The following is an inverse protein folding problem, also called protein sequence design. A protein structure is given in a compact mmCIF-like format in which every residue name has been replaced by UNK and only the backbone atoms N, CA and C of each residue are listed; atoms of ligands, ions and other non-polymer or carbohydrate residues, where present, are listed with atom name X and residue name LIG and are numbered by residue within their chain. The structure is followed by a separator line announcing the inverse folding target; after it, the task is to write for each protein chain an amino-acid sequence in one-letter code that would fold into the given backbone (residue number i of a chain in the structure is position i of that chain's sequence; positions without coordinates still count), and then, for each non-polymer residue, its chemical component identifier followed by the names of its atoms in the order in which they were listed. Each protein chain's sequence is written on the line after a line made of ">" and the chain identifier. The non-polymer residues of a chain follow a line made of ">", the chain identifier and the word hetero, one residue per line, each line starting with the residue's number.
data_IF_451801554099
#
_entry.id   IF_451801554099
#
_cell.length_a   1.000
_cell.length_b   1.000
_cell.length_c   1.000
_cell.angle_alpha   90.00
_cell.angle_beta   90.00
_cell.angle_gamma   90.00
#
_symmetry.space_group_name_H-M   'P 1'
#
loop_
_entity.id
_entity.type
_entity.pdbx_description
1 polymer ?
#
# COMPACT_ATOMS: atom_id res chain seq x y z
N UNK A 1 44.27 -3.74 -51.60
CA UNK A 1 43.26 -3.09 -52.35
C UNK A 1 41.51 -3.94 -51.39
N UNK A 2 41.90 -4.23 -50.63
CA UNK A 2 41.32 -4.93 -49.90
C UNK A 2 40.66 -4.58 -48.29
N UNK A 3 41.37 -3.46 -47.79
CA UNK A 3 41.09 -2.85 -46.41
C UNK A 3 39.45 -1.96 -46.12
N UNK A 4 38.89 -1.65 -47.59
CA UNK A 4 38.01 -0.64 -47.67
C UNK A 4 36.72 -1.33 -47.11
N UNK A 5 36.16 -2.78 -47.43
CA UNK A 5 35.34 -3.08 -47.30
C UNK A 5 35.42 -3.52 -45.98
N UNK A 6 35.73 -3.72 -45.13
CA UNK A 6 35.72 -4.65 -43.38
C UNK A 6 35.95 -3.09 -42.46
N UNK A 7 35.93 -2.04 -42.71
CA UNK A 7 35.70 -0.48 -42.44
C UNK A 7 34.23 0.09 -42.55
N UNK A 8 33.68 -0.15 -43.64
CA UNK A 8 32.11 -0.07 -43.68
C UNK A 8 31.19 -1.29 -43.17
N UNK A 9 31.73 -1.84 -43.17
CA UNK A 9 30.37 -3.22 -42.16
C UNK A 9 30.53 -3.00 -41.21
N UNK A 10 31.72 -2.30 -40.37
CA UNK A 10 31.54 -2.25 -39.04
C UNK A 10 31.35 -1.16 -38.35
N UNK A 11 31.19 0.13 -39.71
CA UNK A 11 30.10 1.30 -39.46
C UNK A 11 28.99 1.06 -39.47
N UNK A 12 28.46 0.59 -40.33
CA UNK A 12 26.51 0.33 -40.83
C UNK A 12 26.18 -0.29 -39.19
N UNK A 13 27.02 -1.37 -38.62
CA UNK A 13 26.45 -1.81 -37.52
C UNK A 13 26.51 -1.38 -36.11
N UNK A 14 27.53 -0.52 -36.16
CA UNK A 14 27.42 0.45 -35.18
C UNK A 14 25.89 1.59 -34.74
N UNK A 15 26.46 2.06 -35.95
CA UNK A 15 24.73 3.34 -36.46
C UNK A 15 23.56 2.82 -36.05
N UNK A 16 23.45 1.26 -36.50
CA UNK A 16 22.06 0.34 -36.24
C UNK A 16 22.05 0.23 -35.08
N UNK A 17 22.80 -0.51 -34.04
CA UNK A 17 22.92 -0.65 -32.45
C UNK A 17 22.67 0.23 -32.08
N UNK A 18 23.39 1.75 -32.20
CA UNK A 18 23.02 3.43 -31.49
C UNK A 18 21.76 3.46 -31.52
N UNK A 19 21.07 3.62 -32.60
CA UNK A 19 19.71 3.66 -32.75
C UNK A 19 18.59 2.64 -31.57
N UNK A 20 18.79 1.66 -32.19
CA UNK A 20 17.97 0.74 -31.53
C UNK A 20 18.30 1.08 -29.91
N UNK A 21 20.09 0.84 -29.34
CA UNK A 21 19.98 1.18 -28.40
C UNK A 21 19.29 2.14 -27.64
N UNK A 22 19.54 3.70 -28.39
CA UNK A 22 18.73 4.67 -27.89
C UNK A 22 17.63 4.74 -27.41
N UNK A 23 17.12 4.15 -28.69
CA UNK A 23 15.04 4.02 -28.60
C UNK A 23 14.61 3.17 -27.47
N UNK A 24 15.60 1.86 -27.25
CA UNK A 24 15.26 1.41 -25.69
C UNK A 24 15.98 2.09 -24.70
N UNK A 25 16.56 2.62 -24.56
CA UNK A 25 17.02 3.33 -23.35
C UNK A 25 15.74 4.62 -23.37
N UNK A 26 14.91 5.33 -24.54
CA UNK A 26 14.12 6.51 -24.14
C UNK A 26 13.08 5.55 -23.27
N UNK A 27 12.59 4.36 -24.13
CA UNK A 27 11.62 4.03 -23.45
C UNK A 27 11.92 3.61 -22.30
N UNK A 28 13.04 3.08 -21.96
CA UNK A 28 13.09 2.86 -20.08
C UNK A 28 12.99 3.77 -19.57
N UNK A 29 13.59 5.25 -19.67
CA UNK A 29 13.54 6.91 -19.34
C UNK A 29 12.03 6.95 -19.09
N UNK A 30 11.04 6.92 -20.09
CA UNK A 30 9.14 7.16 -20.01
C UNK A 30 8.69 6.23 -18.81
N UNK A 31 9.09 4.79 -19.32
CA UNK A 31 8.87 4.16 -18.15
C UNK A 31 9.33 4.16 -16.54
N UNK A 32 9.98 4.91 -16.24
CA UNK A 32 10.98 5.19 -15.24
C UNK A 32 9.66 6.61 -14.93
N UNK A 33 9.58 7.24 -15.24
CA UNK A 33 9.08 8.17 -15.18
C UNK A 33 7.35 8.38 -14.61
N UNK A 34 7.01 7.49 -15.58
CA UNK A 34 5.62 6.74 -15.18
C UNK A 34 5.40 6.31 -14.20
N UNK A 35 6.31 5.59 -13.80
CA UNK A 35 6.23 4.47 -12.19
C UNK A 35 6.43 6.27 -11.49
N UNK A 36 7.24 6.59 -11.37
CA UNK A 36 7.58 8.12 -10.75
C UNK A 36 6.67 8.68 -10.22
N UNK A 37 5.50 9.18 -11.11
CA UNK A 37 4.39 9.80 -11.15
C UNK A 37 3.23 9.15 -10.00
N UNK A 38 3.66 7.56 -10.74
CA UNK A 38 2.50 6.86 -9.85
C UNK A 38 3.06 6.70 -8.23
N UNK A 39 4.00 6.99 -8.27
CA UNK A 39 4.69 6.63 -6.52
C UNK A 39 4.43 7.87 -5.88
N UNK A 40 4.51 9.38 -6.60
CA UNK A 40 4.18 10.34 -6.39
C UNK A 40 2.31 10.24 -5.80
N UNK A 41 1.53 9.75 -6.67
CA UNK A 41 0.04 9.88 -6.83
C UNK A 41 -0.36 8.60 -5.44
N UNK A 42 0.73 7.60 -5.05
CA UNK A 42 0.74 6.82 -4.28
C UNK A 42 0.85 7.31 -2.69
N UNK A 43 2.16 8.65 -2.86
CA UNK A 43 2.14 9.59 -1.32
C UNK A 43 0.70 10.10 -1.08
N UNK A 44 0.17 10.71 -2.20
CA UNK A 44 -1.18 11.70 -1.95
C UNK A 44 -2.20 10.78 -1.61
N UNK A 45 -2.42 9.49 -1.84
CA UNK A 45 -3.10 8.77 -1.48
C UNK A 45 -3.23 8.54 -0.15
N UNK A 46 -1.75 7.74 0.49
CA UNK A 46 -1.82 7.53 1.73
C UNK A 46 -2.13 8.78 2.61
N UNK A 47 -1.85 10.13 2.67
CA UNK A 47 -1.92 11.15 2.94
C UNK A 47 -3.15 11.50 3.52
N UNK A 48 -4.08 10.90 2.51
CA UNK A 48 -5.74 11.02 2.24
C UNK A 48 -6.30 10.09 3.01
N UNK A 49 -5.61 8.95 3.80
CA UNK A 49 -5.98 8.31 4.15
C UNK A 49 -7.08 7.15 4.31
N UNK A 50 -7.30 7.30 2.58
CA UNK A 50 -8.11 6.59 1.87
C UNK A 50 -8.18 4.47 1.70
N UNK A 51 -6.49 4.54 1.60
CA UNK A 51 -6.25 3.31 2.18
C UNK A 51 -7.02 2.40 2.94
N UNK A 52 -7.52 1.19 2.71
CA UNK A 52 -8.34 0.40 3.56
C UNK A 52 -7.12 -0.36 4.24
N UNK A 53 -7.00 0.27 5.85
CA UNK A 53 -5.65 -0.04 6.74
C UNK A 53 -6.32 -1.05 8.01
N UNK A 54 -7.53 -1.18 8.29
CA UNK A 54 -8.25 -1.88 9.00
C UNK A 54 -9.39 -2.58 8.92
N UNK A 55 -9.03 -3.68 9.08
CA UNK A 55 -10.22 -5.08 8.87
C UNK A 55 -11.20 -5.31 9.33
N UNK A 56 -11.57 -4.54 10.22
CA UNK A 56 -12.80 -4.48 11.42
C UNK A 56 -13.76 -3.71 10.01
N UNK A 57 -13.43 -2.81 9.23
CA UNK A 57 -14.39 -1.45 9.04
C UNK A 57 -14.34 -2.01 7.08
N UNK A 58 -15.37 -1.16 6.51
CA UNK A 58 -15.46 -1.04 5.55
C UNK A 58 -14.21 -0.50 5.01
N UNK A 59 -14.09 -0.95 3.64
CA UNK A 59 -14.89 -2.23 2.98
C UNK A 59 -14.52 -4.09 3.27
N UNK A 60 -13.61 -4.16 4.72
CA UNK A 60 -13.26 -5.70 4.77
C UNK A 60 -14.87 -6.26 4.83
N UNK A 61 -15.75 -5.03 6.48
CA UNK A 61 -16.66 -5.72 6.61
C UNK A 61 -17.91 -4.68 5.80
N UNK A 62 -19.04 -5.38 6.53
CA UNK A 62 -20.33 -4.38 6.34
C UNK A 62 -20.88 -3.19 7.39
N UNK A 63 -19.64 -3.07 8.11
CA UNK A 63 -20.02 -2.40 9.81
C UNK A 63 -19.12 -0.90 9.55
N UNK A 64 -19.44 0.06 10.09
CA UNK A 64 -18.64 1.28 9.94
C UNK A 64 -19.16 2.38 8.73
N UNK A 65 -18.96 3.41 8.96
CA UNK A 65 -18.78 4.70 8.08
C UNK A 65 -17.51 4.77 6.88
N UNK A 66 -18.01 4.71 6.26
CA UNK A 66 -17.51 5.44 4.86
C UNK A 66 -16.63 6.73 5.04
N UNK A 67 -15.96 7.07 5.45
CA UNK A 67 -15.03 7.94 4.97
C UNK A 67 -15.60 8.58 4.13
N UNK A 68 -16.26 10.06 4.65
CA UNK A 68 -17.04 10.96 4.22
C UNK A 68 -16.13 12.53 4.01
N UNK A 69 -15.83 13.03 3.07
CA UNK A 69 -15.22 14.31 3.08
C UNK A 69 -14.49 14.45 2.19
N UNK A 70 -14.53 15.82 1.49
CA UNK A 70 -13.43 16.11 0.19
C UNK A 70 -11.48 16.28 0.96
N UNK A 71 -10.79 15.16 0.85
CA UNK A 71 -9.41 15.33 1.27
C UNK A 71 -8.63 16.08 -0.19
N UNK A 72 -8.41 17.24 0.37
CA UNK A 72 -7.54 17.74 -0.64
C UNK A 72 -6.60 17.73 -0.37
N UNK A 73 -5.35 17.16 -1.69
CA UNK A 73 -4.33 17.85 -0.61
C UNK A 73 -3.68 18.55 -2.33
N UNK A 74 -2.36 19.12 -1.96
CA UNK A 74 -1.20 20.10 -2.90
C UNK A 74 -0.70 18.76 -4.01
N UNK A 75 -0.48 19.02 -5.48
CA UNK A 75 0.42 18.41 -6.13
C UNK A 75 1.01 19.21 -7.22
N UNK A 76 2.49 19.34 -7.33
CA UNK A 76 2.81 20.37 -7.81
C UNK A 76 3.16 21.38 -7.73
N UNK A 77 4.01 21.83 -6.09
CA UNK A 77 3.42 22.87 -5.93
C UNK A 77 4.89 23.70 -6.50
N UNK A 78 4.71 25.05 -7.14
CA UNK A 78 5.58 25.76 -7.54
C UNK A 78 6.10 27.27 -6.76
N UNK A 79 7.31 27.19 -6.95
CA UNK A 79 8.05 28.10 -6.04
C UNK A 79 7.85 29.82 -6.32
N UNK A 80 6.78 29.99 -6.46
CA UNK A 80 6.24 31.62 -6.41
C UNK A 80 6.23 31.93 -5.19
N UNK A 81 5.76 33.73 -4.70
CA UNK A 81 5.36 33.74 -3.56
C UNK A 81 3.92 34.52 -3.93
N UNK A 82 2.84 34.31 -3.63
CA UNK A 82 2.55 32.75 -2.95
C UNK A 82 2.86 31.78 -3.43
N UNK A 83 3.22 30.42 -3.06
CA UNK A 83 3.32 29.19 -3.33
C UNK A 83 2.06 28.90 -4.44
N UNK A 84 1.93 28.07 -5.60
CA UNK A 84 0.47 27.79 -6.54
C UNK A 84 0.88 26.03 -6.13
N UNK A 85 -0.64 25.31 -6.19
CA UNK A 85 -0.19 23.80 -6.45
C UNK A 85 -1.52 23.79 -7.28
N UNK A 86 -1.48 22.49 -8.18
CA UNK A 86 -2.83 21.75 -8.73
C UNK A 86 -3.57 21.04 -7.39
N UNK A 87 -4.69 20.25 -7.07
CA UNK A 87 -4.96 19.97 -6.04
C UNK A 87 -5.63 18.91 -6.62
N UNK A 88 -5.96 17.59 -5.68
CA UNK A 88 -6.11 16.88 -6.08
C UNK A 88 -7.09 16.03 -4.98
N UNK A 89 -8.24 15.63 -5.59
CA UNK A 89 -9.44 15.41 -4.20
C UNK A 89 -9.19 13.78 -4.18
N UNK A 90 -9.72 12.85 -3.50
CA UNK A 90 -9.72 11.06 -3.87
C UNK A 90 -10.92 10.85 -3.70
N UNK A 91 -12.08 12.15 -3.20
CA UNK A 91 -13.60 11.74 -3.12
C UNK A 91 -14.26 12.72 -3.75
N UNK A 92 -14.64 12.40 -4.79
CA UNK A 92 -15.23 13.20 -6.06
C UNK A 92 -16.61 13.72 -5.67
N UNK A 93 -16.44 15.40 -6.16
CA UNK A 93 -17.52 16.04 -5.09
C UNK A 93 -18.99 15.56 -5.91
N UNK A 94 -20.02 15.42 -4.89
CA UNK A 94 -21.42 14.51 -4.84
C UNK A 94 -21.42 13.43 -5.85
N UNK A 95 -20.49 12.42 -5.34
CA UNK A 95 -20.08 11.13 -5.52
C UNK A 95 -19.98 10.59 -4.56
N UNK A 96 -21.64 9.68 -3.83
CA UNK A 96 -21.72 8.77 -2.80
C UNK A 96 -20.87 7.28 -2.61
N UNK A 97 -20.20 7.45 -4.12
CA UNK A 97 -20.05 6.18 -4.93
C UNK A 97 -18.65 5.64 -4.11
N UNK A 98 -18.87 4.42 -2.76
CA UNK A 98 -17.38 3.73 -2.50
C UNK A 98 -16.93 3.59 -3.00
N UNK A 99 -15.79 3.70 -2.62
CA UNK A 99 -13.96 3.44 -3.72
C UNK A 99 -14.74 1.64 -3.20
N UNK A 100 -14.30 1.21 -4.05
CA UNK A 100 -14.73 -0.41 -4.55
C UNK A 100 -12.92 -0.95 -4.92
N UNK A 101 -12.74 -1.77 -3.93
CA UNK A 101 -11.66 -3.01 -4.10
C UNK A 101 -12.12 -4.23 -4.22
N UNK A 102 -11.82 -4.43 -5.47
CA UNK A 102 -12.37 -5.68 -6.16
C UNK A 102 -12.24 -6.96 -5.18
N UNK A 103 -11.08 -6.96 -4.78
CA UNK A 103 -10.60 -8.18 -4.31
C UNK A 103 -11.15 -8.49 -2.56
N UNK A 104 -11.73 -6.83 -2.06
CA UNK A 104 -11.64 -6.80 -0.70
C UNK A 104 -13.35 -7.15 -0.80
N UNK A 105 -13.43 -6.74 -2.03
CA UNK A 105 -15.39 -6.61 -1.93
C UNK A 105 -15.45 -8.38 -2.36
N UNK A 106 -14.66 -9.32 -2.98
CA UNK A 106 -14.94 -10.78 -2.98
C UNK A 106 -14.40 -11.48 -1.83
N UNK A 107 -13.36 -10.72 -0.83
CA UNK A 107 -12.95 -11.76 0.42
C UNK A 107 -14.73 -11.29 1.52
N UNK A 108 -14.78 -10.23 1.43
CA UNK A 108 -15.95 -9.74 2.29
C UNK A 108 -17.28 -10.58 2.04
N UNK A 109 -17.93 -10.79 0.38
CA UNK A 109 -18.68 -11.78 0.28
C UNK A 109 -18.43 -12.52 0.77
N UNK A 110 -17.45 -13.78 0.55
CA UNK A 110 -16.84 -15.02 1.04
C UNK A 110 -17.01 -15.14 2.52
N UNK A 111 -16.52 -13.86 3.85
CA UNK A 111 -16.78 -13.67 4.87
C UNK A 111 -17.65 -13.80 5.22
N UNK A 112 -18.95 -13.07 4.67
CA UNK A 112 -20.47 -13.06 5.04
C UNK A 112 -21.39 -14.14 4.76
N UNK A 113 -21.00 -15.07 3.76
CA UNK A 113 -21.45 -16.00 3.18
C UNK A 113 -21.62 -17.19 4.27
N UNK A 114 -23.56 -17.51 4.95
CA UNK A 114 -23.72 -18.71 5.84
C UNK A 114 -22.97 -19.82 5.45
N UNK A 115 -23.03 -20.32 4.48
CA UNK A 115 -22.96 -21.36 3.93
C UNK A 115 -21.11 -21.85 3.51
N UNK A 116 -20.76 -20.73 3.81
CA UNK A 116 -18.73 -21.19 4.10
C UNK A 116 -18.81 -22.16 4.89
N UNK A 117 -17.26 -22.81 4.70
CA UNK A 117 -16.70 -23.55 5.13
C UNK A 117 -16.25 -23.09 6.43
N UNK A 118 -15.91 -23.73 7.60
CA UNK A 118 -14.77 -23.17 8.96
C UNK A 118 -13.57 -22.86 7.71
N UNK A 119 -13.06 -23.88 6.20
CA UNK A 119 -12.11 -23.61 6.00
C UNK A 119 -11.63 -22.70 5.36
N UNK A 120 -13.05 -22.20 4.55
CA UNK A 120 -13.13 -20.97 3.67
C UNK A 120 -13.14 -19.85 4.75
N UNK A 121 -13.50 -19.82 5.20
CA UNK A 121 -13.46 -18.80 6.54
C UNK A 121 -12.28 -18.03 7.08
N UNK A 122 -11.51 -19.42 7.39
CA UNK A 122 -9.88 -19.27 8.13
C UNK A 122 -9.09 -19.04 6.67
N UNK A 123 -8.94 -19.11 5.38
CA UNK A 123 -8.43 -18.48 4.12
C UNK A 123 -8.79 -16.87 4.14
N UNK A 124 -10.08 -16.79 4.12
CA UNK A 124 -10.65 -15.70 3.92
C UNK A 124 -9.58 -14.35 5.14
N UNK A 125 -9.48 -15.29 6.21
CA UNK A 125 -9.33 -14.59 7.38
C UNK A 125 -7.59 -13.69 7.52
N UNK A 126 -7.34 -14.96 6.85
CA UNK A 126 -5.66 -14.70 6.31
C UNK A 126 -5.50 -13.87 5.41
N UNK A 127 -6.46 -13.77 4.01
CA UNK A 127 -6.13 -13.24 2.65
C UNK A 127 -6.48 -11.93 3.63
N UNK A 128 -7.77 -11.16 4.12
CA UNK A 128 -7.73 -10.00 4.89
C UNK A 128 -6.89 -9.61 5.69
N UNK A 129 -6.40 -10.04 6.47
CA UNK A 129 -5.24 -9.81 7.36
C UNK A 129 -4.42 -9.41 6.66
N UNK A 130 -3.39 -10.05 5.95
CA UNK A 130 -2.48 -10.09 4.53
C UNK A 130 -2.55 -8.42 3.94
N UNK A 131 -3.89 -8.42 2.91
CA UNK A 131 -4.20 -7.25 2.31
C UNK A 131 -4.22 -5.92 3.78
N UNK A 132 -4.92 -5.46 4.68
CA UNK A 132 -5.23 -5.13 5.60
C UNK A 132 -3.54 -4.49 5.91
N UNK A 133 -2.78 -5.91 5.92
CA UNK A 133 -0.84 -4.84 6.16
C UNK A 133 -0.29 -4.53 5.27
N UNK A 134 -0.65 -5.09 3.94
CA UNK A 134 -0.36 -4.30 2.81
C UNK A 134 -0.36 -2.66 2.70
N UNK A 135 -1.87 -2.92 2.37
CA UNK A 135 -2.35 -1.14 2.10
C UNK A 135 -1.69 -0.52 3.94
N UNK A 136 -1.42 -1.29 5.12
CA UNK A 136 -1.24 -0.55 6.15
C UNK A 136 0.18 0.37 6.23
N UNK A 137 0.97 -1.08 5.37
CA UNK A 137 2.60 -0.87 4.73
C UNK A 137 2.48 0.32 4.09
N UNK A 138 1.89 0.31 3.01
CA UNK A 138 1.84 0.92 1.89
C UNK A 138 1.67 2.32 1.89
N UNK A 139 0.75 2.76 3.54
CA UNK A 139 -0.06 3.76 3.76
C UNK A 139 0.97 4.74 4.53
N UNK A 140 1.58 4.02 5.52
CA UNK A 140 3.27 4.08 5.88
C UNK A 140 4.28 4.70 5.62
N UNK A 141 4.47 4.10 4.55
CA UNK A 141 5.76 4.41 3.49
C UNK A 141 5.67 5.43 2.61
N UNK A 142 4.44 5.66 2.01
CA UNK A 142 3.88 6.77 1.33
C UNK A 142 3.66 7.95 1.94
N UNK A 143 2.43 7.94 3.57
CA UNK A 143 2.80 8.93 3.90
C UNK A 143 4.32 9.43 4.38
N UNK A 144 4.82 8.69 4.76
CA UNK A 144 6.11 9.11 5.51
C UNK A 144 6.97 9.86 4.06
N UNK A 145 6.85 9.45 3.20
CA UNK A 145 7.37 9.87 1.58
C UNK A 145 7.38 11.35 0.88
N UNK A 146 5.25 11.49 1.55
CA UNK A 146 4.96 12.57 0.69
C UNK A 146 5.47 13.75 1.94
N UNK A 147 5.93 13.97 2.87
CA UNK A 147 7.06 15.20 3.65
C UNK A 147 8.22 15.29 2.61
N UNK A 148 8.83 14.36 1.91
CA UNK A 148 9.86 15.29 1.18
C UNK A 148 9.10 15.30 -0.16
N UNK A 149 10.39 16.43 -1.00
CA UNK A 149 10.20 17.42 -1.85
C UNK A 149 9.94 16.33 -3.12
N UNK A 150 8.78 17.07 -4.01
CA UNK A 150 8.43 16.12 -4.90
C UNK A 150 9.02 15.97 -5.97
N UNK A 151 10.31 16.85 -6.39
CA UNK A 151 11.39 16.24 -7.11
C UNK A 151 12.28 15.06 -6.81
N UNK A 152 12.41 15.12 -5.48
CA UNK A 152 12.89 13.85 -4.99
C UNK A 152 12.14 12.54 -4.96
N UNK A 153 10.71 12.55 -4.68
CA UNK A 153 9.60 11.78 -5.14
C UNK A 153 10.26 11.41 -6.78
N UNK A 154 10.09 12.24 -7.50
CA UNK A 154 10.13 11.85 -8.98
C UNK A 154 11.10 11.32 -9.71
N UNK A 155 12.54 12.21 -8.63
CA UNK A 155 13.43 11.32 -9.32
C UNK A 155 13.91 10.31 -8.52
N UNK A 156 13.46 10.00 -8.03
CA UNK A 156 14.01 8.55 -7.12
C UNK A 156 13.13 7.02 -6.73
N UNK A 157 11.62 7.90 -7.09
CA UNK A 157 10.26 6.94 -7.28
C UNK A 157 10.19 5.39 -7.36
N UNK A 158 10.91 5.16 -8.59
CA UNK A 158 10.99 3.73 -9.22
C UNK A 158 12.13 2.86 -8.17
N UNK A 159 13.00 3.49 -7.33
CA UNK A 159 13.80 3.32 -7.06
C UNK A 159 13.36 2.72 -5.40
N UNK A 160 12.79 3.54 -5.07
CA UNK A 160 11.88 3.94 -3.66
C UNK A 160 10.89 2.37 -3.46
N UNK A 161 10.29 2.65 -4.68
CA UNK A 161 8.78 2.03 -4.70
C UNK A 161 9.77 0.06 -4.84
N UNK A 162 10.51 -0.11 -5.67
CA UNK A 162 11.40 -0.78 -6.05
C UNK A 162 11.41 -1.88 -4.26
N UNK A 163 12.18 -1.28 -3.46
CA UNK A 163 12.63 -1.46 -2.73
C UNK A 163 11.49 -1.31 -1.14
N UNK A 164 10.09 -0.46 -1.57
CA UNK A 164 9.00 -1.16 -0.76
C UNK A 164 8.65 -2.51 -1.15
N UNK A 165 8.36 -2.44 -2.67
CA UNK A 165 7.80 -3.63 -2.64
C UNK A 165 8.66 -4.90 -2.81
N UNK A 166 9.93 -5.35 -2.50
CA UNK A 166 11.03 -6.03 -1.96
C UNK A 166 10.50 -6.20 -0.06
N UNK A 167 10.46 -4.98 0.64
CA UNK A 167 9.93 -5.42 2.33
C UNK A 167 8.94 -5.49 2.04
N UNK A 168 8.02 -5.31 1.53
CA UNK A 168 6.46 -5.67 1.79
C UNK A 168 5.97 -6.96 1.27
N UNK A 169 7.12 -7.67 0.30
CA UNK A 169 6.85 -9.15 0.14
C UNK A 169 7.55 -9.96 1.29
N UNK A 170 8.86 -9.35 1.44
CA UNK A 170 9.26 -9.82 3.05
C UNK A 170 8.72 -10.14 4.41
N UNK A 171 7.95 -9.08 4.50
CA UNK A 171 6.98 -8.80 5.74
C UNK A 171 6.19 -9.92 5.59
N UNK A 172 5.24 -9.81 4.32
CA UNK A 172 4.18 -10.77 4.08
C UNK A 172 4.53 -12.21 3.93
N UNK A 173 6.00 -13.14 3.88
CA UNK A 173 5.70 -14.20 3.89
C UNK A 173 5.95 -14.61 5.36
N UNK A 174 6.95 -13.57 6.15
CA UNK A 174 7.19 -13.86 7.92
C UNK A 174 5.31 -13.67 8.04
N UNK A 175 4.68 -12.03 7.53
CA UNK A 175 3.16 -11.96 8.26
C UNK A 175 2.28 -13.72 8.19
N UNK A 176 2.15 -14.06 7.04
CA UNK A 176 1.57 -15.30 6.39
C UNK A 176 1.97 -16.66 7.11
N UNK A 177 3.30 -16.70 7.35
CA UNK A 177 3.44 -18.05 7.83
C UNK A 177 3.26 -17.53 9.85
N UNK A 178 3.15 -16.55 10.20
CA UNK A 178 2.55 -16.22 11.56
C UNK A 178 0.98 -16.28 11.80
N UNK A 179 0.67 -15.95 10.92
CA UNK A 179 -1.13 -16.43 10.57
C UNK A 179 -1.56 -17.73 10.49
N UNK A 180 -0.72 -18.03 9.32
CA UNK A 180 -1.05 -19.66 9.41
C UNK A 180 -1.86 -20.45 10.85
N UNK A 181 -0.65 -20.44 11.64
CA UNK A 181 -0.61 -21.19 12.90
C UNK A 181 -1.50 -20.25 13.71
N UNK A 182 -1.66 -18.36 13.69
CA UNK A 182 -2.48 -17.83 14.65
C UNK A 182 -4.36 -17.97 14.00
N UNK A 183 -4.50 -18.27 13.19
CA UNK A 183 -5.63 -18.54 12.14
C UNK A 183 -6.47 -19.82 12.88
N UNK A 184 -5.20 -21.05 13.18
CA UNK A 184 -6.29 -21.92 13.48
C UNK A 184 -7.38 -22.47 14.25
N UNK A 185 -7.20 -21.21 14.99
CA UNK A 185 -8.62 -21.14 15.68
C UNK A 185 -9.66 -21.07 15.10
N UNK A 186 -9.75 -21.17 13.82
CA UNK A 186 -11.08 -21.42 13.19
C UNK A 186 -11.91 -22.93 13.00
N UNK A 187 -10.68 -23.77 12.89
CA UNK A 187 -11.28 -25.18 12.64
C UNK A 187 -11.82 -25.28 14.24
N UNK A 188 -11.82 -25.22 15.40
CA UNK A 188 -12.43 -25.43 16.76
C UNK A 188 -13.67 -24.57 16.91
N UNK A 189 -13.87 -23.65 16.01
CA UNK A 189 -15.44 -23.00 16.30
C UNK A 189 -16.14 -23.81 15.91
N UNK A 190 -16.83 -24.20 16.77
CA UNK A 190 -18.44 -24.39 16.79
C UNK A 190 -19.45 -23.71 15.40
N UNK A 191 -19.72 -24.50 14.69
CA UNK A 191 -20.91 -23.45 13.80
C UNK A 191 -22.43 -23.57 14.39
N UNK A 192 -22.49 -22.10 14.43
CA UNK A 192 -23.44 -21.81 15.21
C UNK A 192 -24.76 -21.99 14.66
N UNK A 193 -24.38 -22.45 13.30
CA UNK A 193 -25.78 -22.61 11.92
C UNK A 193 -26.97 -23.35 12.10
N UNK A 194 -26.87 -23.87 13.72
CA UNK A 194 -28.46 -24.93 14.30
C UNK A 194 -28.01 -25.24 15.94
N UNK A 195 -29.01 -24.63 15.98
CA UNK A 195 -29.74 -24.60 17.59
C UNK A 195 -30.85 -24.25 18.21
N UNK A 196 -31.83 -24.52 17.39
CA UNK A 196 -32.94 -25.74 18.31
C UNK A 196 -32.09 -26.70 18.90
N UNK A 197 -31.66 -26.18 19.90
CA UNK A 197 -31.27 -27.54 20.65
C UNK A 197 -30.82 -27.04 21.99
N UNK A 198 -31.62 -27.17 22.72
CA UNK A 198 -31.16 -27.02 24.29
C UNK A 198 -29.73 -28.07 24.55
N UNK A 199 -28.88 -27.96 24.76
CA UNK A 199 -27.69 -28.88 25.35
C UNK A 199 -26.62 -28.08 26.51
N UNK A 200 -26.84 -28.39 27.91
CA UNK A 200 -26.37 -28.19 29.19
C UNK A 200 -25.34 -27.31 28.88
N UNK A 201 -24.94 -26.71 30.22
CA UNK A 201 -23.91 -25.73 30.13
C UNK A 201 -22.80 -25.90 30.70
N UNK A 202 -22.01 -27.37 30.93
CA UNK A 202 -20.97 -27.76 31.40
C UNK A 202 -19.97 -28.71 30.04
N UNK A 203 -20.69 -28.93 28.80
CA UNK A 203 -19.64 -29.11 27.78
C UNK A 203 -19.31 -27.38 26.74
N UNK A 204 -19.39 -26.88 26.99
CA UNK A 204 -18.84 -25.14 26.35
C UNK A 204 -17.71 -25.31 27.20
N UNK A 205 -17.54 -25.06 28.69
CA UNK A 205 -16.89 -24.28 28.88
C UNK A 205 -15.48 -25.05 29.17
N UNK A 206 -15.58 -26.63 28.56
CA UNK A 206 -14.40 -27.51 28.71
C UNK A 206 -13.35 -27.12 27.21
N UNK A 207 -14.51 -27.19 26.26
CA UNK A 207 -13.84 -26.77 24.82
C UNK A 207 -12.99 -25.62 24.62
N UNK A 208 -13.56 -24.45 25.37
CA UNK A 208 -12.59 -23.18 25.38
C UNK A 208 -11.44 -23.47 26.11
N UNK A 209 -11.49 -23.84 27.91
CA UNK A 209 -10.50 -24.20 28.07
C UNK A 209 -9.04 -24.74 27.55
N UNK A 210 -9.54 -25.78 26.55
CA UNK A 210 -8.25 -26.60 26.50
C UNK A 210 -8.16 -25.79 25.23
N UNK A 211 -8.54 -24.77 24.05
CA UNK A 211 -8.06 -23.77 22.93
C UNK A 211 -7.54 -22.75 23.83
N UNK A 212 -7.67 -22.32 24.58
CA UNK A 212 -6.73 -21.18 25.31
C UNK A 212 -5.75 -21.34 25.83
N UNK A 213 -5.53 -22.86 26.70
CA UNK A 213 -4.23 -23.35 27.16
C UNK A 213 -3.29 -23.95 25.93
N UNK A 214 -4.21 -24.06 24.81
CA UNK A 214 -2.98 -24.50 23.61
C UNK A 214 -2.37 -23.56 22.88
N UNK A 215 -3.40 -22.33 23.02
CA UNK A 215 -2.73 -21.14 22.59
C UNK A 215 -1.39 -20.53 23.47
N UNK A 216 -1.59 -20.25 24.67
CA UNK A 216 -1.13 -20.27 25.74
C UNK A 216 0.42 -21.43 26.00
N UNK A 217 0.25 -22.32 25.56
CA UNK A 217 1.28 -23.28 25.88
C UNK A 217 2.16 -23.53 23.95
N UNK A 218 1.55 -22.92 23.28
CA UNK A 218 2.60 -23.22 22.06
C UNK A 218 2.60 -21.24 22.23
N UNK A 219 2.41 -20.54 22.45
CA UNK A 219 2.70 -18.96 22.78
C UNK A 219 3.96 -19.06 23.76
N UNK A 220 3.37 -19.75 24.89
CA UNK A 220 4.49 -19.79 25.89
C UNK A 220 6.22 -20.53 25.62
N UNK A 221 5.77 -21.41 24.59
CA UNK A 221 6.90 -22.12 24.20
C UNK A 221 7.76 -21.44 22.99
N UNK A 222 6.90 -20.78 22.24
CA UNK A 222 7.56 -20.13 20.86
C UNK A 222 8.18 -18.57 21.59
N UNK A 223 7.76 -18.37 22.63
CA UNK A 223 8.24 -16.38 22.88
C UNK A 223 8.59 -16.82 24.08
N UNK A 224 8.91 -17.57 25.23
CA UNK A 224 9.21 -17.39 26.44
C UNK A 224 8.41 -17.09 27.84
N UNK A 225 7.13 -16.45 27.14
CA UNK A 225 6.41 -15.96 28.59
C UNK A 225 6.25 -17.05 29.41
N UNK A 226 7.23 -16.65 30.25
CA UNK A 226 6.73 -17.48 31.61
C UNK A 226 5.72 -16.57 32.71
N UNK A 227 4.66 -16.86 32.51
CA UNK A 227 3.94 -15.67 33.39
C UNK A 227 3.30 -16.71 34.63
N UNK A 228 4.01 -17.12 35.66
CA UNK A 228 3.70 -17.44 36.87
C UNK A 228 2.82 -16.49 37.94
N UNK A 229 2.10 -16.73 38.31
CA UNK A 229 0.98 -16.46 39.39
C UNK A 229 -0.12 -15.19 39.17
N UNK A 230 -1.56 -15.61 39.05
CA UNK A 230 -2.31 -15.70 40.20
C UNK A 230 -2.97 -15.62 39.58
N UNK A 231 -4.03 -17.01 40.23
CA UNK A 231 -5.59 -17.83 39.38
C UNK A 231 -5.97 -17.52 40.29
N UNK A 232 -7.40 -16.32 39.83
CA UNK A 232 -8.60 -15.87 40.44
C UNK A 232 -9.37 -16.75 40.17
N UNK A 233 -9.98 -17.49 40.86
CA UNK A 233 -11.17 -18.38 41.28
C UNK A 233 -12.34 -17.96 40.72
N UNK A 234 -12.61 -18.75 39.74
CA UNK A 234 -13.99 -18.58 38.26
C UNK A 234 -13.93 -19.58 37.70
N UNK A 235 -14.04 -21.02 37.96
CA UNK A 235 -14.79 -21.90 37.04
C UNK A 235 -13.46 -22.03 35.98
N UNK A 236 -12.51 -22.23 36.15
CA UNK A 236 -11.26 -22.46 35.26
C UNK A 236 -11.65 -24.16 34.63
N UNK A 237 -11.73 -23.87 33.20
CA UNK A 237 -12.21 -24.96 32.79
C UNK A 237 -10.88 -25.81 32.87
N UNK A 238 -10.85 -27.41 33.71
CA UNK A 238 -10.25 -28.25 33.72
C UNK A 238 -9.20 -28.68 32.37
N UNK A 239 -7.81 -28.03 32.34
CA UNK A 239 -7.30 -28.51 31.59
C UNK A 239 -6.90 -29.55 30.84
N UNK A 240 -7.18 -30.78 30.17
CA UNK A 240 -6.66 -31.71 29.56
C UNK A 240 -5.10 -31.51 29.47
N UNK A 241 -4.60 -31.84 30.81
CA UNK A 241 -3.28 -32.63 30.74
C UNK A 241 -3.10 -34.04 30.67
N UNK A 242 -3.69 -34.59 30.21
CA UNK A 242 -3.69 -35.68 29.82
C UNK A 242 -2.56 -35.92 28.62
N UNK A 243 -1.61 -36.80 28.85
CA UNK A 243 -0.47 -37.12 27.87
C UNK A 243 -1.29 -37.18 26.31
N UNK A 244 -2.05 -38.06 26.63
CA UNK A 244 -3.20 -38.56 25.25
C UNK A 244 -3.47 -36.84 24.22
N UNK A 245 -4.03 -35.79 25.01
CA UNK A 245 -4.42 -35.23 24.52
C UNK A 245 -3.00 -33.70 23.57
N UNK A 246 -1.87 -33.95 24.40
CA UNK A 246 -0.98 -33.90 24.27
C UNK A 246 -0.23 -33.96 23.19
N UNK A 247 -0.26 -35.25 23.02
CA UNK A 247 0.01 -36.14 21.71
C UNK A 247 -0.74 -35.77 20.38
N UNK A 248 -2.25 -35.82 20.34
CA UNK A 248 -3.04 -35.15 19.01
C UNK A 248 -2.62 -33.74 19.44
N UNK A 249 -2.59 -33.37 19.67
CA UNK A 249 -1.99 -32.05 19.55
C UNK A 249 -0.85 -31.83 19.10
N UNK A 250 0.20 -32.39 19.24
CA UNK A 250 1.26 -32.35 18.51
C UNK A 250 1.34 -33.06 16.91
N UNK A 251 0.60 -34.25 16.71
CA UNK A 251 0.24 -35.06 15.51
C UNK A 251 -0.28 -33.55 14.82
N UNK A 252 -1.32 -33.23 14.89
CA UNK A 252 -2.23 -32.17 14.24
C UNK A 252 -1.19 -31.32 14.06
N UNK A 253 -0.45 -30.75 14.59
CA UNK A 253 0.26 -29.33 14.40
C UNK A 253 1.50 -29.71 13.62
N UNK A 254 1.94 -30.93 13.80
CA UNK A 254 2.92 -31.64 12.55
C UNK A 254 2.46 -31.74 11.32
N UNK A 255 1.44 -32.24 11.33
CA UNK A 255 0.19 -32.34 10.40
C UNK A 255 0.01 -30.66 8.86
N UNK A 256 -0.14 -29.50 10.06
CA UNK A 256 -0.15 -28.77 9.39
C UNK A 256 0.81 -27.91 8.98
N UNK A 257 2.28 -28.34 9.84
CA UNK A 257 3.36 -28.08 9.19
C UNK A 257 3.64 -28.50 7.87
N UNK A 258 3.33 -29.71 7.80
CA UNK A 258 3.67 -30.42 6.80
C UNK A 258 2.79 -30.05 5.68
N UNK A 259 1.53 -29.70 6.02
CA UNK A 259 0.09 -29.12 4.65
C UNK A 259 0.96 -27.83 4.47
N UNK A 260 1.42 -26.89 5.38
CA UNK A 260 2.04 -25.47 5.19
C UNK A 260 2.98 -25.59 4.10
N UNK A 261 4.17 -26.18 4.47
CA UNK A 261 5.29 -26.48 3.59
C UNK A 261 5.29 -26.70 2.25
N UNK A 262 4.27 -27.76 2.14
CA UNK A 262 3.79 -28.25 0.69
C UNK A 262 2.66 -27.03 0.06
N UNK A 263 2.31 -26.38 0.28
CA UNK A 263 0.99 -25.14 0.20
C UNK A 263 2.49 -24.42 -0.70
N UNK A 264 3.26 -23.72 0.79
CA UNK A 264 4.41 -22.61 0.74
C UNK A 264 4.61 -22.59 -0.48
N UNK A 265 5.13 -24.29 -1.18
CA UNK A 265 6.19 -24.76 -2.22
C UNK A 265 5.29 -24.55 -3.73
N UNK A 266 3.77 -25.12 -3.16
CA UNK A 266 3.53 -25.59 -4.74
C UNK A 266 2.52 -24.22 -5.04
N UNK A 267 2.18 -23.85 -4.52
CA UNK A 267 1.37 -22.19 -4.75
C UNK A 267 1.08 -21.21 -4.20
N UNK A 268 1.18 -21.41 -2.61
CA UNK A 268 0.85 -20.29 -1.80
C UNK A 268 2.51 -19.45 -1.61
N UNK A 269 3.41 -19.82 -2.12
CA UNK A 269 4.54 -19.26 -2.47
C UNK A 269 4.97 -18.03 -3.28
N UNK A 270 4.05 -17.60 -4.16
CA UNK A 270 3.34 -16.99 -4.98
C UNK A 270 2.37 -15.73 -4.32
N UNK A 271 1.37 -16.39 -2.84
CA UNK A 271 0.12 -15.55 -2.84
C UNK A 271 0.78 -13.99 -2.13
N UNK A 272 2.08 -14.14 -1.17
CA UNK A 272 2.27 -13.01 -0.96
C UNK A 272 3.22 -11.75 -2.04
N UNK A 273 3.47 -12.52 -2.83
CA UNK A 273 3.81 -11.26 -4.23
C UNK A 273 2.68 -10.72 -4.76
N UNK A 274 1.77 -11.69 -5.62
CA UNK A 274 0.60 -11.60 -6.04
C UNK A 274 -0.05 -10.22 -5.06
N UNK A 275 -0.55 -10.88 -4.04
CA UNK A 275 -0.69 -9.61 -3.26
C UNK A 275 -0.54 -8.01 -2.91
N UNK A 276 0.70 -8.28 -2.40
CA UNK A 276 1.48 -6.91 -2.80
C UNK A 276 1.82 -6.23 -3.62
N UNK A 277 1.36 -6.80 -4.90
CA UNK A 277 1.34 -6.14 -6.19
C UNK A 277 0.32 -5.61 -6.61
N UNK A 278 -1.17 -6.60 -6.08
CA UNK A 278 -2.32 -6.16 -6.23
C UNK A 278 -2.49 -5.01 -5.13
N UNK A 279 -2.11 -4.79 -3.88
CA UNK A 279 -2.40 -3.76 -3.01
C UNK A 279 -1.54 -2.67 -4.09
N UNK A 280 -0.81 -2.43 -4.51
CA UNK A 280 -0.16 -1.44 -5.02
C UNK A 280 -0.49 -0.79 -6.22
N UNK A 281 -0.44 -1.77 -7.16
CA UNK A 281 -1.84 -1.25 -8.41
C UNK A 281 -3.36 -0.66 -8.08
N UNK A 282 -3.80 -1.32 -7.09
CA UNK A 282 -5.11 -1.05 -6.67
C UNK A 282 -4.87 0.71 -6.31
N UNK A 283 -4.12 0.62 -5.30
CA UNK A 283 -3.15 2.19 -4.79
C UNK A 283 -3.37 3.08 -6.05
N UNK A 284 -2.61 3.25 -6.81
CA UNK A 284 -2.35 3.67 -8.00
C UNK A 284 -3.97 3.58 -9.34
N UNK A 285 -4.93 2.64 -9.35
CA UNK A 285 -6.05 2.92 -9.64
C UNK A 285 -7.61 3.32 -9.06
N UNK A 286 -7.36 4.02 -7.80
CA UNK A 286 -7.95 5.21 -7.15
C UNK A 286 -8.42 5.92 -7.80
N UNK A 287 -9.92 6.41 -7.92
CA UNK A 287 -10.47 7.36 -8.41
C UNK A 287 -10.06 8.78 -8.37
N UNK A 288 -9.80 9.71 -8.32
CA UNK A 288 -9.81 10.93 -8.23
C UNK A 288 -10.27 12.34 -8.60
N UNK A 289 -10.58 13.04 -8.04
CA UNK A 289 -10.74 14.50 -9.02
C UNK A 289 -9.58 15.79 -9.06
N UNK A 290 -9.21 16.09 -9.90
CA UNK A 290 -8.39 17.23 -10.19
C UNK A 290 -8.87 18.47 -10.69
N UNK A 291 -8.92 19.62 -10.11
CA UNK A 291 -9.83 21.06 -10.54
C UNK A 291 -11.68 20.35 -10.56
N UNK A 292 -11.72 19.76 -10.21
CA UNK A 292 -13.42 19.39 -10.23
C UNK A 292 -13.60 18.76 -11.24
N UNK A 293 -12.42 18.23 -11.82
CA UNK A 293 -12.42 17.10 -12.99
C UNK A 293 -12.12 15.56 -12.33
N UNK A 294 -13.12 14.57 -13.05
CA UNK A 294 -13.24 13.03 -12.52
C UNK A 294 -11.81 12.85 -13.26
N UNK A 295 -10.62 12.25 -12.94
CA UNK A 295 -9.18 11.56 -12.54
C UNK A 295 -8.61 10.38 -12.28
N UNK A 296 -7.69 9.88 -12.46
CA UNK A 296 -7.06 9.14 -12.02
C UNK A 296 -5.80 9.30 -12.15
N UNK A 297 -4.64 8.07 -11.36
CA UNK A 297 -3.35 7.87 -11.06
C UNK A 297 -2.61 8.59 -12.78
N UNK A 298 -3.02 8.30 -14.18
CA UNK A 298 -2.65 8.44 -15.05
C UNK A 298 -2.78 9.53 -15.47
N UNK A 299 -3.53 10.32 -14.82
CA UNK A 299 -3.58 12.14 -14.91
C UNK A 299 -2.63 12.83 -14.51
N UNK A 300 -1.64 12.02 -12.85
CA UNK A 300 -0.81 12.34 -12.31
C UNK A 300 0.21 12.70 -13.31
N UNK A 301 0.13 11.13 -14.07
CA UNK A 301 1.73 11.23 -14.59
C UNK A 301 1.48 12.20 -15.58
N UNK A 302 0.67 12.32 -16.59
CA UNK A 302 0.79 13.12 -17.55
C UNK A 302 0.59 14.47 -16.98
N UNK A 303 0.10 15.10 -16.01
CA UNK A 303 0.93 16.52 -15.43
C UNK A 303 2.08 16.05 -15.18
N UNK A 304 2.29 15.58 -14.89
CA UNK A 304 4.33 15.24 -14.15
C UNK A 304 4.91 15.69 -15.48
N UNK A 305 4.62 14.99 -16.61
CA UNK A 305 5.36 15.57 -18.10
C UNK A 305 5.05 16.50 -18.51
N UNK A 306 4.04 17.49 -18.02
CA UNK A 306 4.28 18.29 -18.50
C UNK A 306 4.28 19.69 -17.47
N UNK A 307 4.52 19.16 -16.34
CA UNK A 307 4.78 19.83 -15.71
C UNK A 307 6.77 19.87 -15.41
N UNK A 308 6.98 19.21 -14.83
CA UNK A 308 8.73 18.47 -14.96
C UNK A 308 9.01 18.10 -16.32
N UNK A 309 8.66 18.80 -17.75
CA UNK A 309 9.11 18.50 -19.16
C UNK A 309 10.95 18.86 -19.21
N UNK A 310 10.98 20.12 -18.28
CA UNK A 310 12.47 20.29 -18.95
C UNK A 310 13.31 19.61 -18.05
N UNK A 311 12.81 18.89 -17.02
CA UNK A 311 14.03 17.77 -16.31
C UNK A 311 14.02 16.83 -16.92
N UNK A 312 12.61 16.06 -17.45
CA UNK A 312 13.00 14.50 -18.08
C UNK A 312 13.22 15.22 -19.64
N UNK A 313 13.23 15.91 -20.35
CA UNK A 313 14.32 16.35 -21.31
C UNK A 313 15.73 16.45 -21.27
N UNK A 314 15.77 17.23 -20.08
CA UNK A 314 17.54 17.41 -19.45
C UNK A 314 18.30 15.84 -20.09
N UNK A 315 17.21 15.00 -19.11
CA UNK A 315 17.56 13.40 -18.49
C UNK A 315 17.76 12.60 -20.21
N UNK A 316 16.68 12.82 -21.09
CA UNK A 316 16.54 11.97 -22.16
C UNK A 316 18.11 12.55 -22.66
N UNK A 317 18.20 14.28 -23.11
CA UNK A 317 19.59 14.57 -23.85
C UNK A 317 20.53 14.25 -23.11
N UNK A 318 20.55 13.94 -21.56
CA UNK A 318 22.09 13.38 -21.31
C UNK A 318 22.18 12.39 -21.82
N UNK A 319 21.33 10.97 -21.97
CA UNK A 319 21.16 9.78 -22.10
C UNK A 319 21.72 9.62 -23.40
N UNK A 320 20.89 10.26 -24.68
CA UNK A 320 21.12 10.68 -25.73
C UNK A 320 23.05 10.58 -26.36
N UNK A 321 23.07 11.44 -25.71
CA UNK A 321 24.76 12.24 -25.62
C UNK A 321 25.79 11.20 -25.06
N UNK A 322 25.29 11.06 -24.03
CA UNK A 322 26.35 9.73 -23.62
C UNK A 322 25.93 7.64 -24.58
N UNK A 323 24.90 7.83 -25.18
CA UNK A 323 24.57 7.05 -25.87
C UNK A 323 25.48 7.04 -27.22
N UNK A 324 25.51 8.53 -27.72
CA UNK A 324 26.43 8.83 -28.87
C UNK A 324 28.02 8.72 -28.53
N UNK A 325 28.52 9.18 -27.27
CA UNK A 325 30.14 8.86 -27.43
C UNK A 325 30.16 7.46 -26.91
N UNK A 326 29.45 6.85 -26.21
CA UNK A 326 29.75 4.77 -26.30
C UNK A 326 30.02 4.22 -27.95
N UNK A 327 28.60 4.54 -28.80
CA UNK A 327 28.60 3.64 -30.02
C UNK A 327 29.29 4.80 -31.12
N UNK A 328 29.27 5.50 -31.14
CA UNK A 328 29.57 6.91 -32.52
C UNK A 328 30.97 7.37 -31.78
N UNK A 329 31.28 7.11 -30.98
CA UNK A 329 32.75 7.56 -30.15
C UNK A 329 33.19 9.19 -30.34
N UNK A 330 34.27 9.94 -30.01
CA UNK A 330 34.05 11.21 -29.57
C UNK A 330 33.53 11.93 -30.42
N UNK A 331 34.30 12.01 -31.68
CA UNK A 331 34.02 13.10 -32.30
C UNK A 331 32.13 13.18 -32.86
N UNK A 332 31.67 12.51 -33.00
CA UNK A 332 29.98 12.59 -32.43
C UNK A 332 29.60 12.93 -31.77
N UNK A 333 30.00 12.24 -30.48
CA UNK A 333 29.61 12.98 -29.25
C UNK A 333 29.70 14.15 -28.74
N UNK A 334 30.65 14.92 -28.84
CA UNK A 334 31.18 16.12 -29.22
C UNK A 334 30.14 16.95 -29.92
N UNK A 335 30.08 16.68 -31.24
CA UNK A 335 28.93 17.25 -32.37
C UNK A 335 27.92 17.16 -31.41
N UNK A 336 27.01 16.07 -31.00
CA UNK A 336 26.20 15.99 -30.05
C UNK A 336 25.97 16.89 -29.18
N UNK A 337 27.12 17.34 -28.78
CA UNK A 337 26.97 17.85 -26.91
C UNK A 337 27.00 19.39 -27.87
N UNK A 338 27.45 19.85 -28.65
CA UNK A 338 27.66 21.46 -29.40
C UNK A 338 26.08 21.77 -29.62
N UNK A 339 25.62 20.13 -30.70
CA UNK A 339 23.64 20.91 -30.80
C UNK A 339 23.12 20.65 -29.55
N UNK A 340 22.84 20.23 -28.45
CA UNK A 340 22.12 20.12 -27.24
C UNK A 340 22.83 21.75 -26.60
N UNK A 341 24.19 22.24 -26.56
CA UNK A 341 24.32 23.67 -26.37
C UNK A 341 23.42 24.60 -26.97
N UNK A 342 23.42 24.39 -28.12
CA UNK A 342 23.14 25.65 -29.47
C UNK A 342 21.50 25.17 -28.93
N UNK A 343 20.40 24.45 -28.76
CA UNK A 343 19.10 24.15 -28.52
C UNK A 343 18.84 24.88 -27.24
N UNK A 344 19.79 24.82 -25.86
CA UNK A 344 19.19 25.23 -24.98
C UNK A 344 19.99 26.73 -25.03
N UNK A 345 20.66 27.26 -25.70
CA UNK A 345 20.94 28.70 -25.24
C UNK A 345 20.21 29.17 -26.26
N UNK A 346 20.37 29.19 -27.43
CA UNK A 346 19.78 29.93 -28.35
C UNK A 346 18.08 29.32 -28.76
N UNK A 347 17.70 28.41 -27.80
CA UNK A 347 15.92 28.40 -27.95
C UNK A 347 15.77 27.96 -29.25
N UNK A 348 16.39 27.39 -30.08
CA UNK A 348 15.82 27.32 -31.72
C UNK A 348 14.83 26.54 -31.37
N UNK A 349 13.46 27.57 -31.51
CA UNK A 349 12.16 26.90 -31.71
C UNK A 349 11.56 25.97 -31.50
N UNK A 350 12.13 24.73 -30.33
CA UNK A 350 11.92 23.82 -29.77
C UNK A 350 11.02 24.13 -28.08
N UNK A 351 9.57 24.32 -28.07
CA UNK A 351 9.18 24.20 -26.80
C UNK A 351 9.57 23.03 -25.77
N UNK A 352 10.13 22.43 -26.06
CA UNK A 352 10.62 20.81 -25.56
C UNK A 352 10.96 21.12 -24.16
N UNK A 353 11.68 21.88 -23.95
CA UNK A 353 12.21 22.45 -22.75
C UNK A 353 11.59 23.29 -21.95
N UNK A 354 10.39 24.33 -22.23
CA UNK A 354 10.03 24.95 -21.57
C UNK A 354 8.60 24.27 -21.16
N UNK A 355 8.58 24.69 -19.89
CA UNK A 355 7.73 24.28 -18.67
C UNK A 355 6.44 24.74 -19.28
N UNK A 356 5.08 23.85 -19.30
CA UNK A 356 3.63 24.67 -20.03
C UNK A 356 3.13 25.32 -18.54
N UNK A 357 2.38 26.33 -18.61
CA UNK A 357 1.59 26.78 -17.54
C UNK A 357 0.88 26.05 -17.78
N UNK A 358 0.28 25.37 -16.58
CA UNK A 358 -0.43 24.39 -16.01
C UNK A 358 -1.65 25.49 -15.54
N UNK A 359 -3.25 25.25 -16.34
CA UNK A 359 -4.37 25.85 -16.11
C UNK A 359 -4.68 25.38 -14.93
N UNK A 360 -5.39 26.07 -14.26
CA UNK A 360 -6.15 25.85 -12.58
C UNK A 360 -5.63 25.51 -11.42
N UNK A 361 -4.04 26.43 -11.58
CA UNK A 361 -3.05 26.34 -10.11
C UNK A 361 -3.59 27.44 -9.23
N UNK A 362 -3.58 26.86 -8.04
CA UNK A 362 -4.14 27.78 -6.90
C UNK A 362 -3.73 27.67 -5.90
N UNK A 363 -3.76 28.64 -4.88
CA UNK A 363 -2.64 29.38 -3.36
C UNK A 363 -2.78 27.64 -2.64
N UNK A 364 -1.65 27.41 -2.68
CA UNK A 364 -0.98 26.12 -2.25
C UNK A 364 -1.79 26.06 -0.66
N UNK A 365 -2.71 24.70 -0.35
CA UNK A 365 -2.92 24.64 1.23
C UNK A 365 -1.46 24.69 2.25
N UNK A 366 -1.88 25.61 2.94
CA UNK A 366 -0.67 25.32 4.13
C UNK A 366 -0.29 23.98 4.79
N UNK A 367 0.83 23.62 4.46
CA UNK A 367 1.24 22.39 4.93
C UNK A 367 1.30 22.39 6.63
N UNK A 368 0.17 21.93 7.14
CA UNK A 368 0.33 21.68 8.43
C UNK A 368 1.05 20.27 8.38
N UNK A 369 2.58 20.38 9.27
CA UNK A 369 3.10 19.77 9.54
C UNK A 369 2.58 18.14 10.08
N UNK A 370 2.55 16.85 9.32
CA UNK A 370 2.07 15.68 9.26
C UNK A 370 2.37 15.31 10.88
N UNK A 371 1.19 15.67 11.52
CA UNK A 371 0.91 14.68 12.64
C UNK A 371 0.87 13.50 12.49
N UNK A 372 2.35 12.81 12.69
CA UNK A 372 2.16 11.31 12.34
C UNK A 372 0.91 10.79 13.33
N UNK A 373 0.25 10.68 14.10
CA UNK A 373 -0.48 10.69 14.80
C UNK A 373 -2.07 10.47 14.21
N UNK A 374 -2.07 10.70 13.23
CA UNK A 374 -3.06 10.76 12.49
C UNK A 374 -4.08 10.03 12.43
N UNK A 375 -3.75 8.37 12.12
CA UNK A 375 -4.19 7.31 12.26
C UNK A 375 -4.57 7.11 13.98
N UNK A 376 -3.87 7.75 14.63
CA UNK A 376 -4.06 7.26 16.01
C UNK A 376 -5.73 8.16 17.16
N UNK A 377 -5.84 9.07 16.06
CA UNK A 377 -6.77 10.35 16.59
C UNK A 377 -8.10 10.14 16.08
N UNK A 378 -8.25 9.28 15.16
CA UNK A 378 -9.58 9.01 14.91
C UNK A 378 -10.01 7.74 14.97
N UNK A 379 -9.03 6.45 15.65
CA UNK A 379 -9.07 5.43 16.08
C UNK A 379 -9.24 5.32 17.91
N UNK A 380 -8.55 6.61 18.12
CA UNK A 380 -8.92 6.72 19.38
C UNK A 380 -10.19 7.41 19.80
N UNK A 381 -10.63 8.23 18.89
CA UNK A 381 -12.44 8.49 19.47
C UNK A 381 -13.40 7.19 18.57
N UNK A 382 -12.63 6.44 17.80
CA UNK A 382 -13.95 5.00 17.45
C UNK A 382 -13.44 3.59 18.22
N UNK A 383 -12.04 3.66 18.53
CA UNK A 383 -11.80 2.89 19.83
C UNK A 383 -12.35 2.98 21.19
N UNK A 384 -12.86 4.24 21.44
CA UNK A 384 -13.44 4.38 22.94
C UNK A 384 -14.73 4.47 22.65
N UNK A 385 -15.06 2.77 22.36
CA UNK A 385 -16.69 2.50 22.56
C UNK A 385 -16.42 1.74 24.34
N UNK A 386 -16.49 2.56 24.80
CA UNK A 386 -16.39 2.56 26.26
C UNK A 386 -17.32 3.90 26.62
N UNK A 387 -18.62 3.04 27.02
CA UNK A 387 -20.04 3.38 27.09
C UNK A 387 -20.29 5.02 26.32
N UNK A 388 -21.42 5.25 25.73
CA UNK A 388 -22.56 6.34 25.41
C UNK A 388 -22.49 7.55 26.64
N UNK A 389 -22.50 7.01 27.58
CA UNK A 389 -22.74 7.65 28.97
C UNK A 389 -21.62 8.63 29.30
N UNK A 390 -19.97 8.08 28.96
CA UNK A 390 -18.90 8.72 29.59
C UNK A 390 -18.98 9.90 28.55
N UNK A 391 -19.38 9.65 27.08
CA UNK A 391 -19.40 10.84 26.17
C UNK A 391 -20.46 11.97 26.44
N UNK A 392 -21.34 11.34 26.51
CA UNK A 392 -22.59 12.35 26.90
C UNK A 392 -22.33 13.45 28.08
N UNK A 393 -21.48 12.17 29.25
CA UNK A 393 -21.25 12.85 30.61
C UNK A 393 -20.09 14.36 30.54
N UNK A 394 -19.22 13.83 29.10
CA UNK A 394 -17.70 15.08 29.31
C UNK A 394 -18.14 15.99 28.04
N UNK A 395 -19.35 16.01 27.54
CA UNK A 395 -20.42 16.83 26.84
C UNK A 395 -20.72 17.76 27.77
N UNK A 396 -21.51 17.34 28.68
CA UNK A 396 -22.38 17.98 29.88
C UNK A 396 -21.08 18.77 30.73
N UNK A 397 -20.65 18.15 31.15
CA UNK A 397 -18.84 18.91 31.97
C UNK A 397 -18.40 20.02 31.40
N UNK A 398 -18.56 19.90 29.69
CA UNK A 398 -17.65 21.10 28.55
C UNK A 398 -18.86 22.13 28.73
N UNK A 399 -20.35 21.88 28.65
CA UNK A 399 -21.57 22.81 28.43
C UNK A 399 -21.41 23.57 29.62
N UNK A 400 -21.06 22.91 31.05
CA UNK A 400 -21.75 23.53 32.40
C UNK A 400 -20.12 24.52 32.50
N UNK A 401 -19.10 24.09 31.99
CA UNK A 401 -18.10 24.93 32.08
C UNK A 401 -17.95 26.73 31.48
N UNK A 402 -18.81 26.32 30.16
CA UNK A 402 -18.86 27.54 29.60
C UNK A 402 -19.62 28.03 29.50
N UNK A 403 -21.11 27.74 30.92
CA UNK A 403 -22.11 28.64 30.96
C UNK A 403 -21.17 29.15 32.45
N UNK A 404 -20.53 28.83 32.83
CA UNK A 404 -19.57 29.31 34.20
C UNK A 404 -18.83 30.36 33.81
N UNK A 405 -18.31 30.68 32.46
CA UNK A 405 -17.35 31.72 32.60
C UNK A 405 -18.10 32.83 31.35
N UNK A 406 -19.12 32.71 31.33
CA UNK A 406 -19.87 33.78 31.13
C UNK A 406 -21.02 34.27 32.28
#
# INVERSE_FOLDING_TARGET
>A
MSDDNDSKINTGSNVGNFILTTLILIVIIIIYFVISGLTLFGCKAAVSGILPTNPDIYPYTNTGTVIKGQILSNIFTTYTDPPLSEKISFYPKGDDTKQTFGLIDYLRKLNTDKNASNLTKYFVDILVSVVSLDYWLINKSFGFLNDAPEILIILFGPIILHILSILMILVNYIYLMFLWFYKMTWFFKKSTNGANAEESGTSKNIKEGILLGFIDIIMGALFGTNKTGETKSGSAGEYVDTPVGIFYALLLASVFSILFIILLVVGWGFAPVVLSLYCLFSTFSLKTEINDKKSSGFTVVYNLFRFYKSIIMGIISFVFVSSTFSFLGNTFGVAALIVLLLIIFFGMGISIFKTEKIDGLTIALESKPSTSGGGNRINKIIQSGGDSKEFIKQINKLTKKLKTNN
#
